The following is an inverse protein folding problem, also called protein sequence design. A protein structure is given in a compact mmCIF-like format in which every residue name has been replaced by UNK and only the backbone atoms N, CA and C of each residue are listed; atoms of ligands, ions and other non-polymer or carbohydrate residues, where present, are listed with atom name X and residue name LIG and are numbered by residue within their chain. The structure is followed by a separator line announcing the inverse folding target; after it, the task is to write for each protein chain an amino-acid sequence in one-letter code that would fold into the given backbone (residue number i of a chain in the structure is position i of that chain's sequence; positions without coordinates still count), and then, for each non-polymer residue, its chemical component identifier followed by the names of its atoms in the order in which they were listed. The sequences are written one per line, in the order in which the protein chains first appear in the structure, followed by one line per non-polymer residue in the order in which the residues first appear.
data_IF_179496065638
#
_entry.id   IF_179496065638
#
_cell.length_a   1.000
_cell.length_b   1.000
_cell.length_c   1.000
_cell.angle_alpha   90.00
_cell.angle_beta   90.00
_cell.angle_gamma   90.00
#
_symmetry.space_group_name_H-M   'P 1'
#
loop_
_entity.id
_entity.type
_entity.pdbx_description
1 polymer ?
#
# COMPACT_ATOMS: atom_id res chain seq x y z
N UNK A 1 14.06 -53.10 10.84
CA UNK A 1 14.19 -51.59 10.93
C UNK A 1 14.29 -51.52 9.67
N UNK A 2 13.44 -51.22 8.75
CA UNK A 2 13.78 -51.08 7.17
C UNK A 2 14.25 -49.47 6.87
N UNK A 3 16.05 -49.50 6.29
CA UNK A 3 16.32 -48.14 5.51
C UNK A 3 15.95 -47.82 4.62
N UNK A 4 14.71 -48.17 3.91
CA UNK A 4 14.11 -47.81 2.92
C UNK A 4 12.97 -46.67 3.47
N UNK A 5 12.76 -47.15 5.19
CA UNK A 5 11.04 -46.25 4.88
C UNK A 5 11.89 -44.66 5.69
N UNK A 6 12.90 -44.71 6.01
CA UNK A 6 13.85 -43.31 6.70
C UNK A 6 14.19 -42.67 6.00
N UNK A 7 14.76 -42.97 4.72
CA UNK A 7 14.86 -42.44 3.51
C UNK A 7 13.43 -41.71 3.06
N UNK A 8 12.43 -42.06 2.54
CA UNK A 8 11.33 -42.03 2.06
C UNK A 8 10.80 -40.76 3.11
N UNK A 9 11.01 -40.45 4.50
CA UNK A 9 10.55 -40.02 5.66
C UNK A 9 11.49 -38.96 5.70
N UNK A 10 12.50 -38.91 5.19
CA UNK A 10 13.68 -37.77 5.64
C UNK A 10 13.32 -36.67 4.08
N UNK A 11 12.90 -37.35 2.84
CA UNK A 11 12.76 -36.28 1.71
C UNK A 11 11.10 -35.91 1.66
N UNK A 12 10.59 -36.34 2.79
CA UNK A 12 9.04 -35.42 3.01
C UNK A 12 8.81 -34.29 3.50
N UNK A 13 10.06 -33.91 4.44
CA UNK A 13 10.62 -33.02 5.38
C UNK A 13 10.75 -31.67 4.86
N UNK A 14 11.57 -31.96 3.59
CA UNK A 14 12.37 -30.92 2.73
C UNK A 14 11.27 -30.12 2.01
N UNK A 15 9.70 -30.85 1.66
CA UNK A 15 9.42 -29.97 1.12
C UNK A 15 8.56 -29.14 1.52
N UNK A 16 8.05 -28.89 2.70
CA UNK A 16 7.09 -27.85 3.47
C UNK A 16 8.41 -26.62 3.74
N UNK A 17 9.26 -26.21 3.13
CA UNK A 17 9.80 -24.56 3.23
C UNK A 17 9.49 -24.38 1.70
N UNK A 18 7.97 -23.93 1.99
CA UNK A 18 7.08 -23.26 0.85
C UNK A 18 7.61 -21.81 1.13
N UNK A 19 8.58 -21.37 -0.10
CA UNK A 19 9.38 -20.04 -0.32
C UNK A 19 8.43 -19.35 -0.02
N UNK A 20 8.12 -18.90 0.84
CA UNK A 20 7.48 -17.12 1.22
C UNK A 20 8.18 -16.55 0.51
N UNK A 21 7.77 -16.44 -0.61
CA UNK A 21 8.66 -14.78 -1.07
C UNK A 21 7.46 -13.84 -0.93
N UNK A 22 7.88 -13.47 0.45
CA UNK A 22 7.69 -11.78 0.69
C UNK A 22 7.74 -11.16 -0.62
N UNK A 23 7.28 -10.27 -1.00
CA UNK A 23 7.19 -9.46 -2.28
C UNK A 23 7.51 -8.00 -1.42
N UNK A 24 8.16 -7.95 -1.18
CA UNK A 24 8.93 -6.63 -0.67
C UNK A 24 8.21 -5.00 -1.39
N UNK A 25 6.74 -4.70 -0.86
CA UNK A 25 7.52 -3.66 -1.28
C UNK A 25 7.95 -2.28 -1.59
N UNK A 26 8.24 -2.38 -2.49
CA UNK A 26 9.77 -1.39 -3.07
C UNK A 26 9.64 -0.03 -2.56
N UNK A 27 8.27 0.24 -2.00
CA UNK A 27 7.93 1.96 -1.66
C UNK A 27 7.94 1.89 -0.17
N UNK A 28 7.66 3.40 -0.06
CA UNK A 28 7.37 4.14 0.86
C UNK A 28 5.56 4.67 0.99
N UNK A 29 5.53 3.67 2.06
CA UNK A 29 3.58 4.90 2.70
C UNK A 29 3.65 5.60 3.75
N UNK A 30 3.55 6.58 3.33
CA UNK A 30 3.25 7.80 4.23
C UNK A 30 1.75 8.15 4.58
N UNK A 31 1.47 8.46 6.08
CA UNK A 31 0.14 8.83 6.99
C UNK A 31 0.40 10.46 7.39
N UNK A 32 -0.97 10.69 7.65
CA UNK A 32 -0.79 12.00 8.47
C UNK A 32 -0.21 11.80 10.04
N UNK A 33 -0.24 12.19 10.96
CA UNK A 33 -0.19 12.13 12.21
C UNK A 33 -0.87 11.35 12.82
N UNK A 34 -1.98 11.68 13.16
CA UNK A 34 -3.46 11.51 13.22
C UNK A 34 -3.87 9.96 12.84
N UNK A 35 -3.33 9.41 11.96
CA UNK A 35 -3.61 8.17 11.51
C UNK A 35 -3.53 7.01 12.71
N UNK A 36 -4.18 6.01 13.26
CA UNK A 36 -3.68 5.28 14.20
C UNK A 36 -2.87 4.15 13.35
N UNK A 37 -3.10 4.17 11.94
CA UNK A 37 -1.95 2.65 11.16
C UNK A 37 -0.81 2.79 11.70
N UNK A 38 0.06 2.12 11.93
CA UNK A 38 1.44 2.19 12.04
C UNK A 38 2.27 0.78 11.37
N UNK A 39 1.30 -0.57 10.86
CA UNK A 39 1.79 -1.14 9.98
C UNK A 39 0.61 -1.82 9.05
N UNK A 40 0.50 -2.14 7.95
CA UNK A 40 -0.50 -2.54 7.13
C UNK A 40 -0.15 -3.69 6.62
N UNK A 41 -1.13 -4.70 5.88
CA UNK A 41 -0.24 -5.51 5.06
C UNK A 41 -1.02 -5.06 3.67
N UNK A 42 0.03 -5.75 2.44
CA UNK A 42 -0.36 -5.32 1.44
C UNK A 42 -1.71 -5.26 0.37
N UNK A 43 -2.39 -6.14 1.08
CA UNK A 43 -3.42 -6.35 0.62
C UNK A 43 -4.64 -5.23 1.25
N UNK A 44 -4.72 -4.85 2.30
CA UNK A 44 -5.51 -3.62 3.11
C UNK A 44 -4.79 -2.43 2.78
N UNK A 45 -3.53 -2.09 2.12
CA UNK A 45 -2.91 -1.02 1.09
C UNK A 45 -3.99 -1.22 0.02
N UNK A 46 -4.44 -1.91 -0.67
CA UNK A 46 -4.49 -2.21 -2.21
C UNK A 46 -6.05 -2.13 -1.54
N UNK A 47 -6.87 -2.50 -0.65
CA UNK A 47 -8.23 -2.44 -0.38
C UNK A 47 -8.70 -0.79 -0.21
N UNK A 48 -7.81 0.06 0.70
CA UNK A 48 -7.66 1.56 0.77
C UNK A 48 -7.56 2.49 -0.34
N UNK A 49 -6.36 1.64 -1.22
CA UNK A 49 -6.10 2.45 -2.65
C UNK A 49 -6.67 2.48 -3.76
N UNK A 50 -7.82 1.28 -3.54
CA UNK A 50 -9.13 0.72 -4.89
C UNK A 50 -10.19 1.31 -4.13
N UNK A 51 -10.58 2.17 -3.09
CA UNK A 51 -11.75 3.13 -2.16
C UNK A 51 -12.66 1.48 -1.68
N UNK A 52 -12.03 0.37 -1.34
CA UNK A 52 -12.91 -0.33 -0.92
C UNK A 52 -13.00 -0.28 0.82
N UNK A 53 -12.25 0.46 1.32
CA UNK A 53 -11.68 0.45 2.36
C UNK A 53 -11.53 2.11 2.76
N UNK A 54 -12.43 2.87 3.00
CA UNK A 54 -12.66 4.85 3.16
C UNK A 54 -12.62 4.91 4.96
N UNK A 55 -12.91 4.24 6.03
CA UNK A 55 -12.40 4.85 7.39
C UNK A 55 -11.34 4.00 8.02
N UNK A 56 -10.76 4.88 8.37
CA UNK A 56 -9.60 3.89 9.42
C UNK A 56 -10.07 3.43 10.89
N UNK A 57 -9.63 3.04 11.38
CA UNK A 57 -10.27 2.17 12.60
C UNK A 57 -10.87 2.98 13.23
N UNK A 58 -10.42 4.35 13.88
CA UNK A 58 -10.94 5.38 14.70
C UNK A 58 -12.05 5.82 14.23
N UNK A 59 -12.44 5.97 12.49
CA UNK A 59 -13.92 6.17 12.23
C UNK A 59 -13.31 7.48 11.08
N UNK A 60 -11.83 7.95 11.01
CA UNK A 60 -11.58 9.22 10.14
C UNK A 60 -11.40 8.67 8.77
N UNK A 61 -12.73 9.72 8.14
CA UNK A 61 -12.05 9.18 6.59
C UNK A 61 -10.77 9.38 5.95
N UNK A 62 -10.47 8.27 5.03
CA UNK A 62 -9.32 8.19 4.23
C UNK A 62 -9.11 9.12 3.29
N UNK A 63 -8.19 9.20 3.32
CA UNK A 63 -8.00 10.82 2.06
C UNK A 63 -6.72 10.19 1.30
N UNK A 64 -6.93 9.89 -0.05
CA UNK A 64 -5.88 8.93 -0.70
C UNK A 64 -5.30 9.78 -1.22
N UNK A 65 -3.65 10.12 -1.26
CA UNK A 65 -3.05 10.62 -2.51
C UNK A 65 -1.91 10.20 -3.17
N UNK A 66 -1.62 10.75 -4.12
CA UNK A 66 -1.08 10.13 -5.16
C UNK A 66 -0.30 10.99 -5.82
N UNK A 67 0.95 10.13 -6.09
CA UNK A 67 1.95 11.52 -7.36
C UNK A 67 2.29 10.26 -8.45
N UNK A 68 1.93 11.76 -9.38
CA UNK A 68 1.87 11.38 -10.73
C UNK A 68 3.16 10.85 -11.64
N UNK A 69 3.31 9.71 -12.41
CA UNK A 69 4.42 9.51 -12.71
C UNK A 69 5.92 9.17 -11.90
N UNK A 70 6.20 10.09 -10.70
CA UNK A 70 7.46 10.08 -10.07
C UNK A 70 7.52 8.46 -9.38
N UNK A 71 6.19 8.41 -8.98
CA UNK A 71 6.23 7.44 -7.67
C UNK A 71 5.12 6.11 -8.48
N UNK A 72 5.11 5.76 -10.04
CA UNK A 72 4.01 5.02 -11.06
C UNK A 72 4.63 3.51 -10.69
N UNK A 73 5.77 3.47 -10.17
CA UNK A 73 6.02 2.12 -9.59
C UNK A 73 5.59 1.42 -8.28
N UNK A 74 5.99 2.31 -7.42
CA UNK A 74 5.07 2.03 -6.12
C UNK A 74 4.07 2.11 -5.87
N UNK A 75 2.78 3.17 -6.92
CA UNK A 75 1.77 3.00 -7.08
C UNK A 75 1.53 1.90 -7.45
N UNK A 76 2.26 0.81 -8.70
CA UNK A 76 1.71 -0.13 -9.43
C UNK A 76 1.92 -1.47 -8.20
N UNK A 77 3.39 -1.45 -7.49
CA UNK A 77 3.36 -2.36 -6.48
C UNK A 77 2.42 -2.37 -5.55
N UNK A 78 1.48 -0.73 -4.88
CA UNK A 78 0.57 -1.36 -3.72
C UNK A 78 -0.67 -1.84 -4.35
N UNK A 79 -1.11 -1.23 -5.71
CA UNK A 79 -2.34 -1.69 -5.74
C UNK A 79 -2.46 -2.41 -7.28
N UNK A 80 -1.80 -2.71 -7.79
CA UNK A 80 -1.16 -3.25 -9.39
C UNK A 80 -2.04 -2.54 -10.35
N UNK A 81 -2.53 -1.34 -9.99
CA UNK A 81 -2.56 -0.38 -11.35
C UNK A 81 -1.33 0.86 -11.17
N UNK A 82 -1.32 1.30 -12.51
CA UNK A 82 -0.41 2.66 -13.16
C UNK A 82 -1.20 3.93 -12.61
N UNK A 83 -0.37 5.06 -12.72
CA UNK A 83 -1.16 6.62 -12.78
C UNK A 83 -2.28 6.37 -13.57
N UNK A 84 -2.07 6.32 -15.07
CA UNK A 84 -3.39 6.34 -15.43
C UNK A 84 -4.70 5.22 -15.45
N UNK A 85 -4.59 4.30 -15.36
CA UNK A 85 -5.12 3.07 -14.51
C UNK A 85 -5.58 3.77 -13.59
N UNK A 86 -5.17 4.00 -12.37
CA UNK A 86 -5.74 4.33 -11.20
C UNK A 86 -6.43 5.52 -11.11
N UNK A 87 -5.97 6.76 -12.16
CA UNK A 87 -6.93 7.40 -12.19
C UNK A 87 -8.07 7.04 -12.96
N UNK A 88 -8.48 6.40 -14.50
CA UNK A 88 -8.98 5.72 -14.94
C UNK A 88 -10.15 5.41 -13.88
N UNK A 89 -9.95 4.28 -13.10
CA UNK A 89 -10.56 3.92 -12.00
C UNK A 89 -11.34 4.68 -10.91
N UNK A 90 -10.21 6.11 -10.43
CA UNK A 90 -10.95 6.84 -10.00
C UNK A 90 -12.22 7.58 -10.32
N UNK A 91 -11.73 7.67 -11.49
CA UNK A 91 -13.35 8.69 -12.25
C UNK A 91 -14.43 7.70 -12.31
N UNK A 92 -14.27 6.72 -12.73
CA UNK A 92 -15.51 5.72 -13.06
C UNK A 92 -15.86 5.11 -11.60
N UNK A 93 -15.57 5.38 -10.39
CA UNK A 93 -15.82 4.95 -9.24
C UNK A 93 -16.55 6.70 -8.60
N UNK A 94 -15.92 7.69 -9.24
CA UNK A 94 -16.64 8.59 -8.58
C UNK A 94 -18.00 8.82 -9.06
N UNK A 95 -17.79 8.95 -10.59
CA UNK A 95 -19.42 8.74 -11.40
C UNK A 95 -20.10 8.07 -10.81
N UNK A 96 -20.19 7.08 -10.22
CA UNK A 96 -20.95 6.12 -9.74
C UNK A 96 -21.25 6.43 -8.06
N UNK A 97 -20.99 7.61 -7.60
CA UNK A 97 -21.11 8.26 -6.21
C UNK A 97 -20.63 7.20 -5.58
N UNK A 98 -19.89 6.46 -5.34
CA UNK A 98 -19.30 5.35 -4.23
C UNK A 98 -17.93 5.56 -4.26
N UNK A 99 -17.31 6.83 -4.02
CA UNK A 99 -16.02 6.80 -3.49
C UNK A 99 -15.89 8.58 -3.75
N UNK A 100 -14.54 9.06 -2.65
CA UNK A 100 -14.08 10.10 -2.96
C UNK A 100 -12.81 10.65 -3.88
N UNK A 101 -13.13 11.60 -4.15
CA UNK A 101 -11.58 11.52 -5.44
C UNK A 101 -9.81 11.42 -4.87
N UNK A 102 -9.33 10.38 -5.22
CA UNK A 102 -7.85 10.86 -4.73
C UNK A 102 -7.32 12.11 -4.83
N UNK A 103 -6.47 12.84 -4.24
CA UNK A 103 -6.00 13.92 -4.84
C UNK A 103 -4.64 13.75 -5.22
N UNK A 104 -4.48 14.31 -6.54
CA UNK A 104 -3.05 14.33 -7.36
C UNK A 104 -2.02 15.33 -6.70
N UNK A 105 -0.93 14.34 -6.31
CA UNK A 105 0.03 15.24 -5.94
C UNK A 105 1.52 15.80 -7.34
N UNK A 106 2.38 16.52 -7.57
CA UNK A 106 2.63 16.79 -8.85
C UNK A 106 3.94 16.10 -8.58
N UNK A 107 4.78 15.78 -7.12
CA UNK A 107 5.48 15.73 -6.58
C UNK A 107 5.53 15.23 -5.33
N UNK A 108 6.44 14.65 -5.11
CA UNK A 108 6.83 13.77 -3.27
C UNK A 108 6.91 14.75 -2.32
N UNK A 109 7.55 16.09 -2.34
CA UNK A 109 7.12 16.67 -1.35
C UNK A 109 5.66 17.36 -1.33
N UNK A 110 5.19 17.66 -2.51
CA UNK A 110 4.07 17.85 -2.44
C UNK A 110 2.64 17.07 -2.10
N UNK A 111 2.76 15.79 -2.30
CA UNK A 111 2.56 14.77 -1.60
C UNK A 111 2.37 14.84 -0.11
N UNK A 112 3.90 15.01 0.58
CA UNK A 112 4.24 14.95 1.88
C UNK A 112 3.33 16.36 2.63
N UNK A 113 3.11 17.50 1.69
CA UNK A 113 2.98 18.85 2.23
C UNK A 113 1.14 18.06 2.40
N UNK A 114 0.28 17.56 1.20
CA UNK A 114 -0.49 17.32 0.85
C UNK A 114 -1.14 16.42 2.43
N UNK A 115 -0.52 15.19 2.71
CA UNK A 115 -0.44 14.48 3.75
C UNK A 115 -1.15 14.88 5.53
N UNK A 116 0.72 16.37 5.23
CA UNK A 116 0.61 16.92 6.93
C UNK A 116 -0.67 17.73 7.11
N UNK A 117 -1.96 18.42 5.36
CA UNK A 117 -3.01 19.36 5.45
C UNK A 117 -3.84 18.43 5.90
N UNK A 118 -4.10 17.00 5.35
CA UNK A 118 -5.07 16.15 5.44
C UNK A 118 -5.35 15.38 6.21
N UNK A 119 -5.97 15.22 7.70
CA UNK A 119 -6.29 14.26 8.34
C UNK A 119 -6.98 13.01 7.68
N UNK A 120 -6.25 11.72 7.87
CA UNK A 120 -6.73 10.82 8.24
C UNK A 120 -6.19 10.24 6.63
N UNK A 121 -4.89 11.00 5.81
CA UNK A 121 -4.97 10.69 4.67
C UNK A 121 -3.60 9.89 4.46
N UNK A 122 -3.31 9.08 3.25
CA UNK A 122 -2.54 8.41 3.24
C UNK A 122 -1.60 8.47 1.62
N UNK A 123 -0.54 8.45 1.28
CA UNK A 123 0.03 8.52 0.07
C UNK A 123 0.73 7.45 -0.20
N UNK A 124 1.13 7.48 -1.59
CA UNK A 124 2.77 6.00 -1.80
C UNK A 124 3.54 7.10 -2.34
N UNK A 125 5.10 7.11 -1.65
CA UNK A 125 6.44 7.43 -2.36
C UNK A 125 7.09 6.82 -2.42
N UNK A 126 8.33 7.41 -3.15
CA UNK A 126 9.39 6.74 -3.13
C UNK A 126 9.94 6.44 -1.90
N UNK A 127 11.34 4.75 -2.65
CA UNK A 127 11.75 5.18 -0.65
C UNK A 127 12.70 6.29 -0.73
N UNK A 128 13.39 6.85 -1.60
CA UNK A 128 14.10 7.85 -1.14
C UNK A 128 13.55 9.41 -1.06
N UNK A 129 12.20 9.02 -0.44
CA UNK A 129 11.31 10.01 -0.27
C UNK A 129 12.02 11.29 1.24
N UNK A 130 11.94 12.43 0.61
CA UNK A 130 12.07 12.96 2.47
C UNK A 130 11.11 12.91 3.15
N UNK A 131 10.69 12.33 4.13
CA UNK A 131 9.19 12.28 4.33
C UNK A 131 9.16 12.95 6.09
N UNK A 132 9.45 13.93 5.95
CA UNK A 132 10.26 14.76 7.79
C UNK A 132 8.71 15.54 7.78
N UNK A 133 8.35 14.76 8.86
CA UNK A 133 7.09 15.36 9.46
C UNK A 133 5.76 14.37 9.12
N UNK A 134 6.04 13.61 8.74
CA UNK A 134 4.35 12.91 8.90
C UNK A 134 5.47 11.36 9.11
N UNK A 135 3.92 10.54 9.01
CA UNK A 135 4.43 8.55 9.79
C UNK A 135 4.43 8.23 8.48
N UNK A 136 5.29 7.50 8.60
CA UNK A 136 6.02 6.24 7.95
C UNK A 136 4.75 5.06 8.22
N UNK A 137 4.08 3.92 7.40
CA UNK A 137 3.68 3.13 7.56
C UNK A 137 4.24 1.36 7.01
N UNK A 138 4.47 0.38 8.24
CA UNK A 138 5.14 -0.49 7.46
C UNK A 138 4.10 -1.36 6.80
N UNK A 139 4.47 -1.73 5.71
CA UNK A 139 3.92 -3.13 4.88
C UNK A 139 4.02 -4.59 5.35
N UNK A 140 3.45 -5.17 5.59
CA UNK A 140 4.19 -6.30 6.14
C UNK A 140 3.04 -7.72 5.01
#
# INVERSE_FOLDING_TARGET
MNTRAIRLTLLSLILWMGIHCANAFDGVVIVDDSTPATSLKADELKNILTGKTKYWENGTAIVIVYVDQKAEKELQSACGMNSSAFKTFWQRLAFSGRGQQPKKADDVPAAVALVKANKGSIAVVTADADITGVKKVEIK
#
